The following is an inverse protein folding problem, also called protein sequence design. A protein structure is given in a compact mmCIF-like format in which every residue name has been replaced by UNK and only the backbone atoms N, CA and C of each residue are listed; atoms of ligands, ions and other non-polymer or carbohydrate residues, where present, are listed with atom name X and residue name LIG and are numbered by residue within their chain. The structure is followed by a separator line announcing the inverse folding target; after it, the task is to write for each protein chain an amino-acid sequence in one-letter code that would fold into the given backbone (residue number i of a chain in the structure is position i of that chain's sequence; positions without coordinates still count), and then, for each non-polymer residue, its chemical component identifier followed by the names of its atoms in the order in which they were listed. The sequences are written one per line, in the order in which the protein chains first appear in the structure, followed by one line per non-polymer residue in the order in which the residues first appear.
data_IF_112978057361
#
_entry.id   IF_112978057361
#
_cell.length_a   1.000
_cell.length_b   1.000
_cell.length_c   1.000
_cell.angle_alpha   90.00
_cell.angle_beta   90.00
_cell.angle_gamma   90.00
#
_symmetry.space_group_name_H-M   'P 1'
#
loop_
_entity.id
_entity.type
_entity.pdbx_description
1 polymer ?
#
# COMPACT_ATOMS: atom_id res chain seq x y z
N UNK A 1 -10.97 -22.18 -10.29
CA UNK A 1 -12.26 -21.90 -9.54
C UNK A 1 -12.73 -20.71 -10.53
N UNK A 2 -12.19 -19.33 -10.91
CA UNK A 2 -12.83 -17.94 -11.11
C UNK A 2 -13.27 -18.10 -12.65
N UNK A 3 -12.73 -19.16 -13.25
CA UNK A 3 -13.29 -19.52 -14.61
C UNK A 3 -13.96 -20.35 -14.91
N UNK A 4 -15.13 -21.08 -13.84
CA UNK A 4 -16.20 -21.81 -13.79
C UNK A 4 -17.16 -21.05 -13.95
N UNK A 5 -18.41 -21.51 -14.55
CA UNK A 5 -19.46 -21.05 -14.53
C UNK A 5 -19.82 -21.51 -13.35
N UNK A 6 -20.89 -20.80 -12.90
CA UNK A 6 -22.04 -21.41 -11.56
C UNK A 6 -22.46 -22.30 -11.57
N UNK A 7 -22.36 -23.53 -10.93
CA UNK A 7 -22.37 -24.75 -10.80
C UNK A 7 -22.03 -25.36 -9.53
N UNK A 8 -22.89 -26.62 -9.14
CA UNK A 8 -22.74 -27.22 -8.42
C UNK A 8 -21.28 -28.24 -8.27
N UNK A 9 -20.34 -27.98 -7.24
CA UNK A 9 -18.73 -28.61 -7.34
C UNK A 9 -19.50 -29.41 -6.37
N UNK A 10 -18.21 -30.99 -6.78
CA UNK A 10 -17.99 -32.05 -5.38
C UNK A 10 -17.15 -31.88 -4.95
N UNK A 11 -16.47 -32.05 -4.23
CA UNK A 11 -15.14 -32.10 -3.40
C UNK A 11 -14.99 -34.01 -2.83
N UNK A 12 -14.13 -35.08 -3.23
CA UNK A 12 -14.17 -35.76 -2.71
C UNK A 12 -12.46 -35.65 -2.23
N UNK A 13 -11.88 -36.29 -0.49
CA UNK A 13 -10.97 -35.68 -0.25
C UNK A 13 -10.73 -36.97 0.40
N UNK A 14 -9.48 -37.15 0.22
CA UNK A 14 -8.82 -38.87 0.71
C UNK A 14 -7.80 -37.83 1.96
N UNK A 15 -8.27 -38.53 3.23
CA UNK A 15 -7.37 -37.90 4.37
C UNK A 15 -6.24 -38.21 4.70
N UNK A 16 -6.34 -39.78 4.15
CA UNK A 16 -4.67 -40.84 4.44
C UNK A 16 -3.54 -40.24 3.19
N UNK A 17 -3.74 -40.09 1.90
CA UNK A 17 -2.90 -39.77 0.78
C UNK A 17 -2.81 -38.06 0.66
N UNK A 18 -4.09 -37.43 1.30
CA UNK A 18 -4.13 -36.02 0.79
C UNK A 18 -4.91 -35.34 -0.36
N UNK A 19 -5.19 -36.63 -1.18
CA UNK A 19 -5.70 -36.33 -2.26
C UNK A 19 -7.48 -35.93 -2.23
N UNK A 20 -6.99 -34.57 -3.72
CA UNK A 20 -8.35 -34.09 -3.87
C UNK A 20 -8.73 -34.04 -4.98
N UNK A 21 -9.88 -34.67 -5.02
CA UNK A 21 -10.75 -34.49 -6.80
C UNK A 21 -11.62 -33.62 -6.46
N UNK A 22 -11.84 -32.62 -7.04
CA UNK A 22 -12.74 -31.49 -7.37
C UNK A 22 -13.44 -31.84 -8.60
N UNK A 23 -14.88 -32.40 -8.79
CA UNK A 23 -15.39 -32.66 -9.55
C UNK A 23 -16.71 -31.49 -10.37
N UNK A 24 -16.48 -31.44 -11.29
CA UNK A 24 -17.59 -30.30 -11.87
C UNK A 24 -18.59 -30.87 -13.47
N UNK A 25 -19.47 -30.23 -14.10
CA UNK A 25 -20.13 -30.47 -15.63
C UNK A 25 -19.27 -31.61 -16.63
N UNK A 26 -18.13 -30.75 -16.87
CA UNK A 26 -17.32 -31.12 -17.90
C UNK A 26 -16.10 -31.23 -17.91
N UNK A 27 -15.55 -31.67 -15.85
CA UNK A 27 -14.10 -31.94 -15.89
C UNK A 27 -13.94 -32.01 -14.35
N UNK A 28 -13.15 -32.44 -14.14
CA UNK A 28 -12.01 -32.46 -12.95
C UNK A 28 -10.81 -31.80 -12.56
N UNK A 29 -10.52 -31.65 -11.71
CA UNK A 29 -9.63 -31.22 -10.70
C UNK A 29 -8.64 -32.19 -9.68
N UNK A 30 -7.65 -33.16 -10.43
CA UNK A 30 -6.84 -33.31 -8.65
C UNK A 30 -5.61 -32.74 -8.77
N UNK A 31 -5.23 -33.01 -7.00
CA UNK A 31 -4.32 -32.44 -6.49
C UNK A 31 -4.06 -32.76 -4.97
N UNK A 32 -2.73 -32.59 -4.79
CA UNK A 32 -2.40 -32.89 -3.23
C UNK A 32 -2.52 -31.78 -2.56
N UNK A 33 -2.95 -31.85 -1.25
CA UNK A 33 -2.82 -31.13 -0.36
C UNK A 33 -2.08 -31.47 0.94
N UNK A 34 -1.78 -30.33 1.57
CA UNK A 34 -0.66 -30.77 2.59
C UNK A 34 -1.61 -31.10 4.03
N UNK A 35 -0.77 -31.52 5.15
CA UNK A 35 -1.60 -31.41 6.06
C UNK A 35 -1.67 -30.34 6.92
N UNK A 36 -2.57 -30.43 7.47
CA UNK A 36 -3.15 -29.03 8.32
C UNK A 36 -2.54 -28.64 9.25
N UNK A 37 -1.97 -29.88 9.91
CA UNK A 37 -1.10 -29.65 11.00
C UNK A 37 0.46 -28.98 10.58
N UNK A 38 0.77 -28.64 9.59
CA UNK A 38 1.98 -27.91 9.03
C UNK A 38 1.32 -27.03 8.62
N UNK A 39 0.16 -26.35 8.76
CA UNK A 39 -0.12 -24.77 8.81
C UNK A 39 0.39 -23.99 9.78
N UNK A 40 0.87 -22.79 9.65
CA UNK A 40 1.98 -22.16 10.95
C UNK A 40 0.91 -21.63 12.02
N UNK A 41 0.75 -22.15 12.97
CA UNK A 41 0.12 -21.74 14.05
C UNK A 41 -0.02 -20.20 14.05
N UNK A 42 -1.30 -19.87 14.14
CA UNK A 42 -1.47 -18.04 14.25
C UNK A 42 -1.15 -17.81 16.20
N UNK A 43 -0.14 -17.13 16.41
CA UNK A 43 -0.32 -16.17 17.52
C UNK A 43 -1.05 -15.11 17.83
N UNK A 44 -1.60 -15.31 19.05
CA UNK A 44 -2.61 -14.27 19.16
C UNK A 44 -1.91 -12.98 19.48
N UNK A 45 -2.00 -11.40 18.98
CA UNK A 45 -1.55 -10.82 19.05
C UNK A 45 -2.26 -10.21 21.12
N UNK A 46 -0.89 -9.73 22.06
CA UNK A 46 -1.08 -9.93 23.50
C UNK A 46 -1.72 -8.41 24.07
N UNK A 47 -2.08 -8.79 24.78
CA UNK A 47 -2.41 -7.45 25.50
C UNK A 47 -1.69 -6.26 25.45
N UNK A 48 -0.39 -6.23 25.16
CA UNK A 48 0.63 -4.99 24.87
C UNK A 48 0.53 -4.73 23.82
N UNK A 49 -0.48 -4.54 22.84
CA UNK A 49 -0.57 -4.25 21.63
C UNK A 49 -0.80 -2.64 21.68
N UNK A 50 -0.90 -2.64 20.53
CA UNK A 50 -1.84 -0.84 20.03
C UNK A 50 -2.81 -1.32 19.25
N UNK A 51 -3.85 -0.51 19.39
CA UNK A 51 -5.05 -0.34 18.43
C UNK A 51 -5.40 0.68 17.60
N UNK A 52 -6.07 0.43 16.52
CA UNK A 52 -6.39 1.38 16.00
C UNK A 52 -7.13 1.55 14.99
N UNK A 53 -8.58 2.33 15.12
CA UNK A 53 -9.64 1.68 14.36
C UNK A 53 -9.72 2.95 13.58
N UNK A 54 -10.48 2.31 12.83
CA UNK A 54 -9.90 3.64 11.48
C UNK A 54 -11.40 3.07 10.48
N UNK A 55 -11.86 3.98 9.26
CA UNK A 55 -12.83 3.92 8.19
C UNK A 55 -12.19 3.06 7.15
N UNK A 56 -12.19 1.96 6.67
CA UNK A 56 -11.79 1.36 5.84
C UNK A 56 -11.47 2.05 4.61
N UNK A 57 -12.21 3.01 4.02
CA UNK A 57 -12.15 4.00 3.17
C UNK A 57 -10.70 4.75 3.56
N UNK A 58 -10.65 5.53 3.97
CA UNK A 58 -8.95 6.11 4.62
C UNK A 58 -8.10 5.11 4.14
N UNK A 59 -8.08 4.03 5.28
CA UNK A 59 -6.96 2.63 4.80
C UNK A 59 -7.08 2.37 3.58
N UNK A 60 -7.70 2.07 2.96
CA UNK A 60 -7.57 2.05 1.41
C UNK A 60 -6.87 3.69 0.36
N UNK A 61 -7.36 4.58 0.64
CA UNK A 61 -7.18 6.08 0.11
C UNK A 61 -5.77 6.08 0.50
N UNK A 62 -5.46 5.94 1.55
CA UNK A 62 -4.08 6.31 1.89
C UNK A 62 -3.13 5.42 1.50
N UNK A 63 -3.50 3.52 1.12
CA UNK A 63 -2.59 2.71 0.86
C UNK A 63 -2.78 3.15 -0.69
N UNK A 64 -3.51 3.68 -1.40
CA UNK A 64 -3.47 4.16 -3.04
C UNK A 64 -2.35 5.24 -3.79
N UNK A 65 -2.58 6.14 -2.52
CA UNK A 65 -1.69 7.33 -2.12
C UNK A 65 -0.34 7.44 -2.26
N UNK A 66 -0.09 6.46 -1.33
CA UNK A 66 1.44 6.38 -0.74
C UNK A 66 1.88 5.02 -1.60
N UNK A 67 1.30 3.76 -2.32
CA UNK A 67 2.11 2.50 -2.55
C UNK A 67 2.97 2.71 -3.70
N UNK A 68 2.90 3.34 -4.51
CA UNK A 68 3.71 3.93 -5.37
C UNK A 68 5.30 4.19 -5.18
N UNK A 69 4.85 4.97 -3.87
CA UNK A 69 6.04 5.71 -3.61
C UNK A 69 7.12 4.89 -2.24
N UNK A 70 6.61 4.23 -2.28
CA UNK A 70 7.53 2.81 -1.23
C UNK A 70 8.82 2.24 -2.54
N UNK A 71 10.01 2.33 -1.51
CA UNK A 71 11.53 1.28 -2.39
C UNK A 71 10.57 0.04 -2.69
N UNK A 72 11.48 -0.82 -3.62
CA UNK A 72 11.82 -2.21 -3.77
C UNK A 72 13.45 -2.61 -3.45
N UNK A 73 13.97 -1.92 -2.51
CA UNK A 73 15.05 -2.18 -2.83
C UNK A 73 15.71 -2.86 -1.43
N UNK A 74 16.75 -3.87 -1.43
CA UNK A 74 17.31 -4.40 -0.34
C UNK A 74 18.40 -3.67 0.64
N UNK A 75 18.93 -2.68 -0.06
CA UNK A 75 19.90 -1.95 1.02
C UNK A 75 19.01 -1.02 2.08
N UNK A 76 17.84 -0.86 1.59
CA UNK A 76 16.89 0.12 2.54
C UNK A 76 15.69 -0.51 3.00
N UNK A 77 15.58 -1.59 3.54
CA UNK A 77 14.72 -2.40 3.69
C UNK A 77 13.25 -1.94 4.60
N UNK A 78 13.34 -0.52 5.47
CA UNK A 78 12.52 0.16 6.39
C UNK A 78 11.75 1.16 5.02
N UNK A 79 12.45 1.13 3.78
CA UNK A 79 11.68 1.92 2.76
C UNK A 79 10.53 0.72 1.61
N UNK A 80 10.56 -0.16 1.95
CA UNK A 80 10.00 -1.06 1.44
C UNK A 80 8.54 -1.31 1.72
N UNK A 81 8.14 -0.56 2.38
CA UNK A 81 6.90 -0.05 3.10
C UNK A 81 6.18 1.15 3.34
N UNK A 82 4.34 0.90 4.04
CA UNK A 82 3.83 2.66 3.78
C UNK A 82 4.21 2.99 5.39
N UNK A 83 4.63 3.36 6.47
CA UNK A 83 5.07 3.76 7.54
C UNK A 83 3.71 4.34 8.01
N UNK A 84 3.30 4.29 8.81
CA UNK A 84 2.15 4.52 9.69
C UNK A 84 2.35 5.53 11.55
N UNK A 85 2.45 6.92 11.22
CA UNK A 85 2.99 7.69 12.39
C UNK A 85 1.67 8.27 13.43
N UNK A 86 1.55 7.49 14.52
CA UNK A 86 0.21 7.86 15.36
C UNK A 86 0.53 9.06 16.25
N UNK A 87 0.33 10.20 16.68
CA UNK A 87 0.21 10.99 17.22
C UNK A 87 -1.18 11.48 17.99
N UNK A 88 -0.88 12.52 19.14
CA UNK A 88 -2.10 12.85 19.51
C UNK A 88 -3.10 13.86 18.59
N UNK A 89 -2.16 14.44 17.89
CA UNK A 89 -2.75 14.98 16.89
C UNK A 89 -3.07 14.62 15.45
N UNK A 90 -2.81 13.66 14.65
CA UNK A 90 -2.94 13.07 13.67
C UNK A 90 -2.45 11.83 13.09
N UNK A 91 -2.85 10.93 12.45
CA UNK A 91 -2.05 9.84 11.78
C UNK A 91 -1.23 10.32 10.66
N UNK A 92 -0.06 10.72 10.21
CA UNK A 92 0.05 10.27 9.47
C UNK A 92 1.13 8.91 8.20
N UNK A 93 0.74 8.77 7.09
CA UNK A 93 0.89 7.97 6.41
C UNK A 93 1.97 8.66 5.23
N UNK A 94 3.04 7.84 5.54
CA UNK A 94 4.27 8.61 4.65
C UNK A 94 4.82 7.19 3.89
N UNK A 95 5.49 7.38 2.64
CA UNK A 95 6.25 6.60 1.53
C UNK A 95 6.99 7.03 0.87
N UNK A 96 8.51 6.86 1.02
CA UNK A 96 9.52 6.93 -0.04
C UNK A 96 10.50 6.42 -0.15
N UNK A 97 10.81 6.66 -1.15
CA UNK A 97 11.66 5.60 -1.74
C UNK A 97 13.58 6.67 -1.88
N UNK A 98 13.20 7.64 -1.52
CA UNK A 98 14.60 8.62 -1.11
C UNK A 98 14.54 9.48 -2.37
N UNK A 99 13.76 9.23 -3.63
CA UNK A 99 13.72 9.98 -4.85
C UNK A 99 12.67 10.82 -4.94
N UNK A 100 11.33 9.98 -4.23
CA UNK A 100 9.65 11.06 -4.00
C UNK A 100 9.52 10.49 -2.35
N UNK A 101 8.56 11.16 -2.20
CA UNK A 101 8.07 11.42 -0.74
C UNK A 101 6.54 11.43 -0.71
N UNK A 102 5.47 10.54 -0.22
CA UNK A 102 4.26 10.93 -0.19
C UNK A 102 4.23 11.02 1.44
N UNK A 103 3.70 12.12 2.36
CA UNK A 103 2.96 12.12 3.46
C UNK A 103 1.36 12.66 3.14
N UNK A 104 0.67 11.99 4.03
CA UNK A 104 -1.03 12.10 4.02
C UNK A 104 -0.99 12.46 5.67
N UNK A 105 -2.22 13.44 5.95
CA UNK A 105 -2.29 13.90 7.07
C UNK A 105 -3.47 13.23 7.32
N UNK A 106 -4.13 12.61 8.39
CA UNK A 106 -5.21 12.59 8.80
C UNK A 106 -5.65 13.02 10.25
N UNK A 107 -6.39 13.67 10.58
CA UNK A 107 -6.82 14.57 11.81
C UNK A 107 -7.90 13.97 12.74
N UNK A 108 -8.74 13.11 12.35
CA UNK A 108 -9.74 12.55 12.69
C UNK A 108 -9.38 11.37 13.42
N UNK A 109 -8.25 10.77 12.76
CA UNK A 109 -7.48 9.45 13.42
C UNK A 109 -6.44 9.73 14.06
N UNK A 110 -6.39 9.45 15.90
CA UNK A 110 -5.73 10.03 16.86
C UNK A 110 -5.37 8.85 17.80
N UNK A 111 -4.03 8.83 18.47
CA UNK A 111 -3.54 7.80 19.80
C UNK A 111 -3.52 8.79 20.49
N UNK A 112 -3.51 8.61 21.73
CA UNK A 112 -3.26 9.57 23.11
C UNK A 112 -1.84 8.86 23.02
N UNK A 113 -1.08 8.36 22.87
CA UNK A 113 0.26 7.53 22.73
C UNK A 113 0.76 7.52 21.66
N UNK A 114 1.83 8.18 21.10
CA UNK A 114 2.75 8.61 20.18
C UNK A 114 2.56 6.98 20.09
N UNK A 115 2.87 6.39 18.64
CA UNK A 115 2.90 4.86 18.43
C UNK A 115 3.38 5.11 16.73
N UNK A 116 3.86 3.86 16.00
CA UNK A 116 4.17 4.05 15.07
C UNK A 116 4.34 2.27 14.53
N UNK A 117 3.93 2.01 13.18
CA UNK A 117 4.40 0.87 12.48
C UNK A 117 4.63 0.97 10.89
N UNK A 118 5.51 -0.14 10.70
CA UNK A 118 5.71 -0.01 8.99
C UNK A 118 5.09 -0.81 8.68
N UNK A 119 4.25 -0.82 7.55
CA UNK A 119 3.08 -1.77 6.99
C UNK A 119 3.95 -2.65 5.59
N UNK A 120 4.38 -3.56 5.18
CA UNK A 120 5.13 -3.77 3.76
C UNK A 120 3.78 -3.88 2.95
N UNK A 121 4.53 -3.40 1.79
CA UNK A 121 4.43 -3.61 0.38
C UNK A 121 3.40 -4.29 -0.08
N UNK A 122 3.50 -5.45 0.20
CA UNK A 122 2.50 -7.12 -0.26
C UNK A 122 1.03 -6.76 0.86
N UNK A 123 1.22 -6.93 2.18
CA UNK A 123 0.45 -6.74 2.90
C UNK A 123 -0.81 -5.55 2.17
N UNK A 124 0.17 -4.66 2.58
CA UNK A 124 -0.56 -3.30 1.73
C UNK A 124 -1.31 -3.26 0.61
N UNK A 125 -0.76 -4.23 -0.67
CA UNK A 125 -1.60 -4.16 -1.65
C UNK A 125 -2.70 -5.30 -1.42
N UNK A 126 -2.52 -6.28 -0.68
CA UNK A 126 -3.76 -7.08 -0.71
C UNK A 126 -4.77 -6.06 0.16
N UNK A 127 -4.57 -5.45 1.75
CA UNK A 127 -5.76 -4.65 2.13
C UNK A 127 -6.89 -3.94 1.15
N UNK A 128 -5.95 -2.99 0.36
CA UNK A 128 -6.69 -1.95 -0.93
C UNK A 128 -7.53 -2.84 -1.71
N UNK A 129 -7.27 -4.49 -1.75
CA UNK A 129 -8.12 -5.03 -2.98
C UNK A 129 -9.37 -6.00 -1.51
N UNK A 130 -9.19 -6.58 -0.73
CA UNK A 130 -10.11 -6.95 -0.11
C UNK A 130 -11.13 -6.16 1.30
N UNK A 131 -10.47 -5.14 1.66
CA UNK A 131 -11.72 -3.95 2.05
C UNK A 131 -12.43 -3.94 1.70
N UNK A 132 -13.93 -3.86 2.15
CA UNK A 132 -14.65 -3.15 1.93
C UNK A 132 -14.54 -1.79 2.25
N UNK A 133 -15.27 -0.58 1.40
CA UNK A 133 -15.41 1.02 1.73
C UNK A 133 -16.17 1.60 2.77
N UNK A 134 -17.40 0.66 2.72
CA UNK A 134 -18.37 1.11 4.00
C UNK A 134 -17.71 0.87 5.16
N UNK A 135 -16.58 -0.60 5.16
CA UNK A 135 -16.17 -0.94 6.75
C UNK A 135 -15.62 -0.16 7.69
N UNK A 136 -15.62 -0.76 8.55
CA UNK A 136 -14.24 -0.14 9.69
C UNK A 136 -13.25 -1.22 9.54
N UNK A 137 -12.03 -0.86 9.53
CA UNK A 137 -10.42 -1.59 9.88
C UNK A 137 -10.60 -1.32 11.25
N UNK A 138 -10.12 -2.43 12.15
CA UNK A 138 -9.29 -2.32 13.40
C UNK A 138 -8.32 -2.87 13.13
N UNK A 139 -6.69 -2.29 13.27
CA UNK A 139 -5.28 -2.26 13.25
C UNK A 139 -4.86 -2.96 15.04
N UNK A 140 -4.39 -3.81 15.44
CA UNK A 140 -3.92 -3.95 15.95
C UNK A 140 -1.97 -4.67 15.99
N UNK A 141 -1.29 -3.94 16.56
CA UNK A 141 0.28 -4.33 16.05
C UNK A 141 0.85 -3.98 17.24
N UNK A 142 2.00 -4.44 17.09
CA UNK A 142 3.52 -4.57 18.29
C UNK A 142 4.17 -3.69 17.30
N UNK A 143 5.68 -4.18 17.72
CA UNK A 143 7.19 -3.74 16.94
C UNK A 143 7.43 -4.43 15.85
N UNK A 144 6.66 -6.15 15.93
CA UNK A 144 6.72 -6.87 14.37
C UNK A 144 5.70 -7.78 13.91
N UNK A 145 4.45 -7.01 14.39
CA UNK A 145 3.01 -7.76 13.93
C UNK A 145 2.36 -6.90 13.61
N UNK A 146 1.35 -6.76 12.74
CA UNK A 146 -0.01 -6.41 12.55
C UNK A 146 -1.34 -7.72 12.32
N UNK A 147 -1.84 -7.23 13.33
CA UNK A 147 -3.79 -8.28 13.02
C UNK A 147 -4.35 -6.80 12.28
N UNK A 148 -4.56 -6.89 11.08
CA UNK A 148 -6.19 -5.83 10.99
C UNK A 148 -7.11 -7.08 10.58
N UNK A 149 -8.24 -6.27 11.57
CA UNK A 149 -9.68 -6.87 11.10
C UNK A 149 -10.27 -6.14 10.28
N UNK A 150 -11.76 -6.72 9.88
CA UNK A 150 -12.28 -6.07 9.03
C UNK A 150 -13.42 -6.99 8.48
N UNK A 151 -14.85 -6.67 8.17
CA UNK A 151 -15.66 -7.56 8.51
C UNK A 151 -15.66 -9.06 7.71
N UNK A 152 -14.75 -9.19 6.81
CA UNK A 152 -15.11 -10.60 6.01
C UNK A 152 -14.03 -11.55 6.44
N UNK A 153 -13.11 -10.74 7.75
CA UNK A 153 -11.80 -11.65 7.76
C UNK A 153 -10.70 -10.83 8.97
N UNK A 154 -9.61 -10.92 8.83
CA UNK A 154 -8.73 -11.07 9.21
C UNK A 154 -7.23 -11.34 8.51
N UNK A 155 -6.28 -9.79 8.32
CA UNK A 155 -4.83 -9.94 7.81
C UNK A 155 -4.42 -9.94 8.82
N UNK A 156 -3.28 -11.20 8.95
CA UNK A 156 -1.97 -10.87 9.64
C UNK A 156 -0.80 -10.62 8.86
N UNK A 157 0.28 -9.97 9.54
CA UNK A 157 1.31 -10.18 8.85
C UNK A 157 2.77 -9.51 9.68
N UNK A 158 3.71 -9.69 9.28
CA UNK A 158 4.90 -9.18 9.96
C UNK A 158 5.17 -7.99 9.24
N UNK A 159 5.73 -6.62 10.49
CA UNK A 159 6.07 -5.33 10.40
C UNK A 159 7.66 -4.79 9.51
N UNK A 160 7.77 -4.43 8.96
CA UNK A 160 9.14 -4.18 8.43
C UNK A 160 9.63 -3.64 9.75
N UNK A 161 10.59 -4.32 10.89
CA UNK A 161 11.49 -3.37 11.57
C UNK A 161 12.47 -2.85 11.33
N UNK A 162 13.07 -1.48 12.11
CA UNK A 162 14.08 -0.46 12.31
C UNK A 162 12.59 0.70 12.12
N UNK A 163 13.86 1.63 12.09
CA UNK A 163 13.51 3.07 11.96
C UNK A 163 13.20 3.47 11.51
N UNK A 164 12.23 4.04 10.57
CA UNK A 164 12.03 5.04 9.55
C UNK A 164 12.58 5.88 9.73
N UNK A 165 12.89 6.45 8.58
CA UNK A 165 13.87 8.06 8.48
C UNK A 165 12.95 9.10 8.50
N UNK A 166 13.64 10.25 9.20
CA UNK A 166 12.85 11.47 9.60
C UNK A 166 12.71 12.26 8.28
N UNK A 167 11.35 12.00 7.89
CA UNK A 167 10.45 12.22 7.05
C UNK A 167 10.42 13.81 6.53
N UNK A 168 10.29 14.40 7.89
CA UNK A 168 10.15 15.66 7.95
C UNK A 168 10.95 16.40 7.75
N UNK A 169 12.60 15.97 8.22
CA UNK A 169 13.54 16.63 7.42
C UNK A 169 13.87 16.88 6.08
N UNK A 170 13.49 16.51 5.06
CA UNK A 170 13.42 16.32 3.43
C UNK A 170 12.14 16.99 2.80
N UNK A 171 11.16 17.33 3.81
CA UNK A 171 10.41 18.02 3.48
C UNK A 171 10.70 19.68 2.98
N UNK A 172 10.81 20.21 1.66
CA UNK A 172 11.62 21.82 2.05
C UNK A 172 10.38 22.59 2.82
N UNK A 173 10.78 23.88 3.66
CA UNK A 173 10.06 24.59 4.13
C UNK A 173 10.69 25.91 3.40
N UNK A 174 9.93 26.71 3.83
CA UNK A 174 10.37 28.46 3.34
C UNK A 174 10.96 29.03 1.97
N UNK A 175 9.98 27.88 0.88
CA UNK A 175 9.88 28.03 -0.04
C UNK A 175 9.84 29.63 -0.50
N UNK A 176 10.93 30.49 -1.34
CA UNK A 176 10.50 31.82 -2.00
C UNK A 176 9.80 32.32 -2.83
N UNK A 177 9.19 30.93 -3.78
CA UNK A 177 8.40 30.69 -4.88
C UNK A 177 7.23 30.11 -4.68
N UNK A 178 6.01 29.72 -4.97
CA UNK A 178 5.19 29.42 -4.86
C UNK A 178 4.12 29.51 -6.23
N UNK A 179 3.37 28.44 -6.86
CA UNK A 179 2.57 28.66 -7.83
C UNK A 179 1.24 27.83 -7.52
N UNK A 180 -0.17 28.78 -7.75
CA UNK A 180 -1.12 27.92 -7.62
C UNK A 180 -1.22 27.44 -8.94
N UNK A 181 -1.88 26.42 -9.21
CA UNK A 181 -2.02 25.93 -10.31
C UNK A 181 -3.43 24.75 -10.75
N UNK A 182 -4.21 24.57 -11.58
CA UNK A 182 -5.59 23.69 -11.73
C UNK A 182 -4.80 22.45 -12.31
N UNK A 183 -5.21 21.48 -11.16
CA UNK A 183 -4.66 20.12 -10.86
C UNK A 183 -5.16 19.97 -12.33
N UNK A 184 -6.11 19.59 -12.97
CA UNK A 184 -6.93 18.78 -14.04
C UNK A 184 -5.60 19.27 -15.06
N UNK A 185 -5.53 20.95 -15.48
CA UNK A 185 -4.80 21.55 -16.57
C UNK A 185 -3.68 20.44 -16.37
N UNK A 186 -2.61 20.53 -15.14
CA UNK A 186 -1.63 20.22 -14.91
C UNK A 186 -1.30 18.94 -16.00
N UNK A 187 -2.16 18.20 -14.65
CA UNK A 187 -2.35 16.27 -15.63
C UNK A 187 -2.28 16.32 -16.26
N UNK A 188 -3.07 17.11 -17.31
CA UNK A 188 -3.10 16.92 -18.92
C UNK A 188 -2.11 17.11 -20.03
N UNK A 189 -1.52 18.20 -19.29
CA UNK A 189 -0.09 18.69 -19.56
C UNK A 189 0.86 18.16 -19.84
N UNK A 190 1.17 17.23 -18.82
CA UNK A 190 1.75 16.61 -18.41
C UNK A 190 1.55 15.15 -18.95
N UNK A 191 0.34 14.43 -19.43
CA UNK A 191 -0.23 13.51 -20.36
C UNK A 191 0.16 13.65 -21.82
N UNK A 192 0.83 14.83 -22.07
CA UNK A 192 0.61 15.05 -23.54
C UNK A 192 2.05 15.24 -23.65
N UNK A 193 3.08 15.64 -23.13
CA UNK A 193 4.36 15.76 -22.90
C UNK A 193 5.01 14.44 -22.79
N UNK A 194 4.65 13.88 -21.86
CA UNK A 194 5.67 12.90 -21.48
C UNK A 194 6.05 11.65 -22.70
N UNK A 195 4.96 11.14 -23.58
CA UNK A 195 5.48 10.31 -24.75
C UNK A 195 6.57 10.69 -25.17
N UNK A 196 7.21 12.29 -25.26
CA UNK A 196 8.09 12.82 -26.15
C UNK A 196 9.11 13.03 -24.36
N UNK A 197 9.44 12.29 -23.85
CA UNK A 197 10.44 12.48 -22.73
C UNK A 197 11.36 11.17 -22.89
N UNK A 198 12.21 11.86 -22.70
CA UNK A 198 13.53 10.51 -23.32
C UNK A 198 13.31 9.69 -22.10
N UNK A 199 13.72 7.64 -22.37
CA UNK A 199 12.89 7.12 -21.54
C UNK A 199 14.14 7.04 -20.62
N UNK A 200 15.41 7.06 -20.54
CA UNK A 200 16.41 7.23 -19.87
C UNK A 200 15.90 8.21 -18.70
N UNK A 201 15.79 9.36 -18.93
CA UNK A 201 15.55 10.54 -17.70
C UNK A 201 14.20 10.80 -17.50
N UNK A 202 13.22 10.59 -18.43
CA UNK A 202 11.62 10.77 -18.39
C UNK A 202 11.74 12.45 -17.89
N UNK A 203 12.43 13.26 -18.28
CA UNK A 203 13.21 14.52 -17.52
C UNK A 203 11.57 15.40 -18.27
N UNK A 204 10.61 16.21 -17.51
CA UNK A 204 10.11 17.19 -17.97
C UNK A 204 10.16 18.86 -17.08
N UNK A 205 10.75 19.65 -18.35
CA UNK A 205 10.66 20.95 -17.79
C UNK A 205 9.61 21.84 -17.52
N UNK A 206 9.65 22.08 -16.40
CA UNK A 206 8.40 23.40 -16.10
C UNK A 206 9.56 24.92 -15.91
N UNK A 207 8.73 25.55 -17.12
CA UNK A 207 9.22 27.06 -17.22
C UNK A 207 8.02 27.87 -16.89
N UNK A 208 8.39 29.00 -15.42
CA UNK A 208 7.57 29.25 -14.86
C UNK A 208 8.04 30.62 -15.06
N UNK A 209 7.22 31.64 -15.53
CA UNK A 209 7.03 33.20 -15.65
C UNK A 209 6.05 33.69 -14.85
N UNK A 210 5.89 35.24 -15.14
CA UNK A 210 4.41 36.25 -14.58
C UNK A 210 4.08 36.17 -16.24
N UNK A 211 2.70 35.26 -15.75
CA UNK A 211 1.89 35.04 -16.61
C UNK A 211 1.79 33.69 -17.50
N UNK A 212 3.09 33.02 -17.45
CA UNK A 212 3.60 31.54 -18.27
C UNK A 212 3.40 31.06 -17.56
N UNK A 213 3.19 29.87 -17.69
CA UNK A 213 3.58 28.64 -17.22
C UNK A 213 3.55 27.57 -18.68
N UNK A 214 4.69 26.78 -18.95
CA UNK A 214 5.05 25.99 -19.74
C UNK A 214 5.55 25.09 -19.29
N UNK A 215 4.78 23.60 -19.64
CA UNK A 215 5.56 22.40 -19.41
C UNK A 215 6.12 21.52 -20.74
N UNK A 216 6.86 21.73 -21.25
CA UNK A 216 8.29 20.79 -21.96
C UNK A 216 8.75 19.42 -21.92
N UNK A 217 8.87 18.47 -22.50
CA UNK A 217 9.92 17.31 -22.77
C UNK A 217 10.66 17.30 -24.24
N UNK A 218 11.90 17.07 -23.89
CA UNK A 218 12.49 16.86 -24.92
C UNK A 218 13.46 15.92 -24.85
N UNK A 219 13.63 15.25 -25.71
CA UNK A 219 13.92 13.34 -25.87
C UNK A 219 15.56 14.15 -26.80
N UNK A 220 16.44 14.18 -25.87
CA UNK A 220 17.85 14.56 -26.63
C UNK A 220 18.94 13.52 -27.54
N UNK A 221 18.77 11.90 -27.22
CA UNK A 221 18.59 10.96 -28.03
C UNK A 221 18.33 10.94 -29.17
N UNK A 222 17.44 11.93 -29.68
CA UNK A 222 16.52 12.09 -31.20
C UNK A 222 16.33 13.28 -31.73
N UNK A 223 17.31 14.54 -31.07
CA UNK A 223 17.57 15.97 -31.55
C UNK A 223 18.59 15.83 -32.04
#
# INVERSE_FOLDING_TARGET
MKELPEQPLSFDVDTDSYAIKIVYQNGLYNFTGLNAEDYPPTQDMGDACTTLVLPAQVLIDNINRSLFATASDELRPVMNGIYFDLTPESLAIVASDGHKLVRSKNFTVKSETPSSFNLPKKPASLLKNILSKDDEATIKFDARRAEIQFSDGVLKCRLIDGRYPNYNSVIPANNPCEITVDRKGLQSALRRVLPFASESSQLIRFHIESGRFEVSSEDIDFS
#
